data_IF_538414241648
#
_entry.id   IF_538414241648
#
_cell.length_a   1.000
_cell.length_b   1.000
_cell.length_c   1.000
_cell.angle_alpha   90.00
_cell.angle_beta   90.00
_cell.angle_gamma   90.00
#
_symmetry.space_group_name_H-M   'P 1'
#
loop_
_entity.id
_entity.type
_entity.pdbx_description
1 polymer ?
#
# COMPACT_ATOMS: atom_id res chain seq x y z
N UNK A 1 29.65 56.78 24.01
CA UNK A 1 29.90 55.56 23.45
C UNK A 1 28.83 54.65 23.29
N UNK A 2 28.66 54.68 21.81
CA UNK A 2 26.98 53.59 21.22
C UNK A 2 27.52 52.24 21.31
N UNK A 3 26.98 50.90 21.96
CA UNK A 3 27.32 49.81 21.78
C UNK A 3 26.21 49.19 21.17
N UNK A 4 27.24 48.88 19.86
CA UNK A 4 25.84 48.22 18.65
C UNK A 4 26.42 46.53 19.05
N UNK A 5 24.76 46.12 19.79
CA UNK A 5 24.64 44.67 19.65
C UNK A 5 24.77 43.96 18.80
N UNK A 6 25.69 43.21 18.18
CA UNK A 6 24.86 42.32 16.55
C UNK A 6 24.46 41.27 17.56
N UNK A 7 23.06 41.32 17.07
CA UNK A 7 22.07 39.82 17.29
C UNK A 7 22.26 39.14 15.97
N UNK A 8 23.02 38.09 16.19
CA UNK A 8 23.34 36.71 15.29
C UNK A 8 21.86 36.30 15.22
N UNK A 9 21.21 36.20 14.45
CA UNK A 9 19.97 35.12 14.22
C UNK A 9 20.74 33.87 13.48
N UNK A 10 20.60 32.81 14.75
CA UNK A 10 21.07 31.32 14.02
C UNK A 10 20.26 30.94 13.37
N UNK A 11 19.88 30.73 11.92
CA UNK A 11 18.99 30.21 10.54
C UNK A 11 19.13 28.51 11.40
N UNK A 12 18.32 28.11 12.01
CA UNK A 12 18.37 26.59 11.91
C UNK A 12 17.59 25.82 10.49
N UNK A 13 18.40 25.92 10.08
CA UNK A 13 17.84 25.02 8.69
C UNK A 13 17.41 23.77 9.24
N UNK A 14 16.27 23.32 9.64
CA UNK A 14 15.74 21.92 9.60
C UNK A 14 15.87 21.59 8.38
N UNK A 15 16.39 20.65 7.78
CA UNK A 15 16.94 19.44 6.72
C UNK A 15 16.00 18.07 7.86
N UNK A 16 14.62 18.41 6.68
CA UNK A 16 13.63 17.50 7.12
C UNK A 16 13.85 16.51 6.80
N UNK A 17 13.59 15.28 7.13
CA UNK A 17 14.06 13.92 6.99
C UNK A 17 12.92 13.48 6.32
N UNK A 18 12.38 12.76 4.99
CA UNK A 18 11.50 12.66 4.35
C UNK A 18 10.98 11.21 5.11
N UNK A 19 10.01 11.35 6.00
CA UNK A 19 9.58 9.69 6.34
C UNK A 19 8.35 9.26 5.51
N UNK A 20 8.48 7.83 5.64
CA UNK A 20 7.28 7.11 5.03
C UNK A 20 5.99 7.93 6.12
N UNK A 21 5.01 8.20 4.94
CA UNK A 21 3.78 8.83 5.64
C UNK A 21 2.79 7.36 6.66
N UNK A 22 2.48 7.08 7.39
CA UNK A 22 1.32 6.44 7.95
C UNK A 22 0.67 5.45 6.99
N UNK A 23 0.10 6.11 5.59
CA UNK A 23 -0.79 4.87 5.06
C UNK A 23 0.27 4.03 4.33
N UNK A 24 1.23 4.88 3.66
CA UNK A 24 2.81 4.51 3.18
C UNK A 24 3.46 3.00 4.17
N UNK A 25 3.35 3.32 5.21
CA UNK A 25 3.84 2.19 6.27
C UNK A 25 2.40 0.98 6.23
N UNK A 26 1.07 1.08 6.21
CA UNK A 26 0.40 0.34 6.33
C UNK A 26 0.24 -0.59 5.09
N UNK A 27 0.05 0.37 3.75
CA UNK A 27 0.49 -0.20 2.66
C UNK A 27 1.78 -0.96 2.38
N UNK A 28 2.96 -1.19 2.46
CA UNK A 28 4.10 -2.19 3.15
C UNK A 28 3.90 -3.22 4.23
N UNK A 29 3.01 -2.99 5.01
CA UNK A 29 2.31 -4.10 5.76
C UNK A 29 1.51 -4.61 5.45
N UNK A 30 0.43 -4.20 4.85
CA UNK A 30 -0.25 -5.31 3.35
C UNK A 30 0.34 -5.92 2.36
N UNK A 31 1.48 -5.13 2.19
CA UNK A 31 1.83 -5.73 0.96
C UNK A 31 2.67 -7.44 1.73
N UNK A 32 3.31 -7.38 2.73
CA UNK A 32 3.99 -7.77 3.22
C UNK A 32 3.04 -9.23 3.87
N UNK A 33 1.94 -8.88 4.36
CA UNK A 33 0.96 -9.44 4.71
C UNK A 33 0.15 -10.56 3.27
N UNK A 34 -0.13 -9.87 2.35
CA UNK A 34 -0.10 -10.46 0.86
C UNK A 34 0.45 -11.71 0.81
N UNK A 35 1.98 -11.10 0.77
CA UNK A 35 3.27 -12.05 0.50
C UNK A 35 3.60 -13.23 1.58
N UNK A 36 2.98 -12.95 2.91
CA UNK A 36 2.79 -14.37 3.71
C UNK A 36 2.13 -15.13 3.63
N UNK A 37 0.52 -15.39 2.57
CA UNK A 37 -0.32 -15.33 2.81
C UNK A 37 -1.08 -15.19 4.13
N UNK A 38 -0.84 -14.14 5.33
CA UNK A 38 -1.94 -13.82 6.19
C UNK A 38 -2.84 -13.14 5.71
N UNK A 39 -4.19 -14.36 5.42
CA UNK A 39 -5.97 -13.62 5.18
C UNK A 39 -6.17 -12.88 6.20
N UNK A 40 -6.00 -13.08 7.14
CA UNK A 40 -6.63 -12.77 8.55
C UNK A 40 -6.21 -10.69 8.37
N UNK A 41 -4.94 -10.92 8.45
CA UNK A 41 -3.97 -9.68 8.65
C UNK A 41 -4.82 -8.57 7.38
N UNK A 42 -4.86 -9.29 6.07
CA UNK A 42 -5.40 -8.74 5.06
C UNK A 42 -6.68 -8.35 5.56
N UNK A 43 -7.69 -9.26 5.57
CA UNK A 43 -8.94 -8.81 5.88
C UNK A 43 -9.41 -7.46 6.90
N UNK A 44 -8.35 -7.95 8.18
CA UNK A 44 -8.72 -7.21 9.10
C UNK A 44 -8.04 -5.45 9.07
N UNK A 45 -7.76 -5.50 8.01
CA UNK A 45 -7.62 -3.78 7.31
C UNK A 45 -8.47 -2.79 6.62
N UNK A 46 -9.79 -4.04 6.02
CA UNK A 46 -10.59 -3.28 5.48
C UNK A 46 -11.68 -2.60 6.29
N UNK A 47 -11.94 -1.38 5.90
CA UNK A 47 -12.98 -0.92 6.22
C UNK A 47 -14.67 -1.39 5.79
N UNK A 48 -15.46 -0.89 6.39
CA UNK A 48 -17.08 -1.98 6.28
C UNK A 48 -17.11 -0.77 4.54
N UNK A 49 -17.78 -1.52 3.74
CA UNK A 49 -17.92 -1.19 2.38
C UNK A 49 -16.96 -1.33 1.52
N UNK A 50 -15.72 -1.40 1.72
CA UNK A 50 -14.80 -1.98 0.81
C UNK A 50 -14.87 -2.35 -0.69
N UNK A 51 -14.55 -2.01 -2.05
CA UNK A 51 -14.25 -3.02 -2.72
C UNK A 51 -12.84 -3.41 -3.01
N UNK A 52 -12.70 -4.18 -3.95
CA UNK A 52 -11.48 -4.12 -4.45
C UNK A 52 -11.68 -4.94 -6.37
N UNK A 53 -11.22 -4.13 -6.47
CA UNK A 53 -11.56 -4.03 -8.35
C UNK A 53 -9.86 -4.89 -8.21
N UNK A 54 -10.31 -6.27 -8.79
CA UNK A 54 -8.76 -6.92 -9.62
C UNK A 54 -9.20 -7.17 -10.55
N UNK A 55 -7.70 -6.18 -11.70
CA UNK A 55 -7.89 -6.10 -12.97
C UNK A 55 -6.81 -7.18 -13.49
N UNK A 56 -7.42 -8.19 -14.59
CA UNK A 56 -6.68 -8.57 -15.07
C UNK A 56 -6.66 -10.62 -14.28
N UNK A 57 -5.98 -11.33 -15.05
CA UNK A 57 -5.57 -13.14 -14.82
C UNK A 57 -7.23 -13.63 -14.06
N UNK A 58 -6.71 -14.27 -13.79
CA UNK A 58 -7.75 -15.58 -13.16
C UNK A 58 -8.96 -15.47 -12.31
N UNK A 59 -8.93 -14.17 -11.67
CA UNK A 59 -9.15 -13.79 -10.22
C UNK A 59 -10.18 -12.47 -10.53
N UNK A 60 -9.87 -11.63 -12.07
CA UNK A 60 -10.18 -10.55 -12.59
C UNK A 60 -11.84 -10.18 -11.82
N UNK A 61 -12.34 -9.60 -11.25
CA UNK A 61 -13.50 -9.24 -11.12
C UNK A 61 -13.24 -8.07 -9.86
N UNK A 62 -15.05 -7.76 -9.88
CA UNK A 62 -15.25 -6.75 -8.63
C UNK A 62 -15.57 -7.66 -7.47
N UNK A 63 -14.89 -7.29 -5.81
CA UNK A 63 -15.18 -8.13 -4.81
C UNK A 63 -15.60 -6.89 -3.77
N UNK A 64 -17.04 -7.08 -3.28
CA UNK A 64 -17.45 -6.32 -2.32
C UNK A 64 -17.77 -7.20 -1.24
N UNK A 65 -17.65 -6.71 0.08
CA UNK A 65 -17.94 -7.61 1.32
C UNK A 65 -16.90 -8.91 2.14
N UNK A 66 -17.10 -8.72 3.28
CA UNK A 66 -16.17 -9.56 3.94
C UNK A 66 -16.15 -10.90 3.48
N UNK A 67 -16.98 -11.52 3.16
CA UNK A 67 -16.68 -12.84 2.63
C UNK A 67 -16.21 -13.25 1.47
N UNK A 68 -16.68 -12.35 0.56
CA UNK A 68 -16.36 -12.10 -1.27
C UNK A 68 -14.13 -11.94 -0.99
N UNK A 69 -14.35 -10.81 -0.19
CA UNK A 69 -12.79 -10.10 0.07
C UNK A 69 -12.18 -11.40 0.31
N UNK A 70 -12.50 -12.06 1.17
CA UNK A 70 -11.76 -13.46 2.24
C UNK A 70 -11.47 -14.42 1.00
N UNK A 71 -12.63 -14.90 0.71
CA UNK A 71 -13.01 -15.89 -0.58
C UNK A 71 -11.20 -15.24 -1.60
N UNK A 72 -11.50 -14.79 -2.64
CA UNK A 72 -10.36 -14.06 -3.44
C UNK A 72 -8.92 -13.75 -2.98
N UNK A 73 -8.69 -13.81 -1.52
CA UNK A 73 -7.70 -13.20 -1.27
C UNK A 73 -6.98 -14.72 -0.58
N UNK A 74 -7.81 -15.71 -0.05
CA UNK A 74 -7.66 -17.19 0.06
C UNK A 74 -7.42 -17.65 -1.70
N UNK A 75 -8.45 -18.16 -2.10
CA UNK A 75 -7.67 -18.22 -3.48
C UNK A 75 -6.49 -17.83 -4.11
N UNK A 76 -6.00 -16.61 -3.78
CA UNK A 76 -5.10 -16.18 -4.36
C UNK A 76 -3.98 -16.74 -3.48
N UNK A 77 -3.75 -16.20 -2.33
CA UNK A 77 -2.83 -17.20 -1.30
C UNK A 77 -2.48 -18.59 -1.44
N UNK A 78 -3.53 -19.31 -1.42
CA UNK A 78 -3.15 -20.61 -1.56
C UNK A 78 -2.78 -21.09 -2.85
N UNK A 79 -2.92 -20.14 -4.13
CA UNK A 79 -2.74 -20.91 -5.52
C UNK A 79 -1.34 -20.38 -5.63
N UNK A 80 -0.70 -18.94 -5.36
CA UNK A 80 0.90 -18.56 -4.91
C UNK A 80 1.81 -19.14 -4.15
N UNK A 81 0.90 -20.06 -3.21
CA UNK A 81 2.35 -19.96 -1.40
C UNK A 81 2.71 -19.04 -1.01
N UNK A 82 3.73 -19.51 -0.70
CA UNK A 82 4.80 -18.58 -0.21
C UNK A 82 5.48 -17.31 -1.07
N UNK A 83 5.49 -15.91 -0.99
CA UNK A 83 6.00 -15.27 -2.04
C UNK A 83 6.77 -14.44 -1.39
N UNK A 84 7.91 -14.11 -2.53
CA UNK A 84 8.62 -12.98 -2.30
C UNK A 84 8.45 -11.24 -2.62
N UNK A 85 7.76 -10.65 -2.07
CA UNK A 85 7.43 -9.33 -2.39
C UNK A 85 8.87 -8.39 -2.45
N UNK A 86 8.55 -7.66 -4.02
CA UNK A 86 9.71 -6.64 -4.02
C UNK A 86 9.17 -5.33 -4.71
N UNK A 87 8.95 -4.43 -3.62
CA UNK A 87 8.45 -3.23 -4.19
C UNK A 87 9.43 -2.70 -5.00
N UNK A 88 9.21 -1.94 -6.38
CA UNK A 88 9.57 -1.14 -7.35
C UNK A 88 9.58 0.04 -7.12
N UNK A 89 8.52 0.49 -6.21
CA UNK A 89 7.63 2.44 -6.53
C UNK A 89 6.76 2.01 -5.43
N UNK A 90 6.92 3.01 -4.52
CA UNK A 90 5.47 3.37 -3.72
C UNK A 90 5.47 4.61 -3.51
N UNK A 91 4.32 4.93 -3.93
CA UNK A 91 4.04 6.86 -3.25
C UNK A 91 2.69 7.06 -2.37
N UNK A 92 2.67 8.14 -1.89
CA UNK A 92 1.66 8.53 -0.83
C UNK A 92 0.89 9.58 -1.28
N UNK A 93 0.09 9.81 -1.22
CA UNK A 93 -0.33 11.47 -1.02
C UNK A 93 -1.81 11.21 -0.27
N UNK A 94 -1.79 12.24 0.99
CA UNK A 94 -2.25 12.25 2.11
C UNK A 94 -3.01 14.20 2.06
N UNK A 95 -4.26 13.97 2.62
CA UNK A 95 -4.91 15.01 3.27
C UNK A 95 -5.61 14.96 4.35
N UNK A 96 -5.94 15.67 4.97
CA UNK A 96 -6.80 15.15 6.75
C UNK A 96 -7.96 14.29 6.66
N UNK A 97 -8.28 13.75 5.27
CA UNK A 97 -9.56 13.37 4.88
C UNK A 97 -9.53 11.99 4.31
N UNK A 98 -7.88 11.55 4.34
CA UNK A 98 -7.30 9.76 3.99
C UNK A 98 -6.34 10.45 3.05
N UNK A 99 -5.94 9.23 2.59
CA UNK A 99 -4.48 9.09 1.81
C UNK A 99 -5.04 7.88 0.60
N UNK A 100 -4.09 8.43 -0.17
CA UNK A 100 -3.91 6.92 -1.41
C UNK A 100 -2.38 6.73 -2.16
N UNK A 101 -2.35 5.84 -1.55
CA UNK A 101 -1.17 4.89 -2.08
C UNK A 101 -0.79 4.24 -3.53
N UNK A 102 0.11 4.41 -3.80
CA UNK A 102 0.29 3.14 -5.49
C UNK A 102 1.48 2.44 -5.54
N UNK A 103 1.07 1.73 -5.16
CA UNK A 103 2.62 0.59 -5.50
C UNK A 103 2.60 -0.56 -6.68
N UNK A 104 4.12 -0.19 -6.99
CA UNK A 104 4.27 -1.54 -7.81
C UNK A 104 4.68 -2.55 -7.36
N UNK A 105 4.36 -3.58 -7.50
CA UNK A 105 5.22 -4.83 -6.80
C UNK A 105 5.00 -6.04 -7.68
N UNK A 106 6.42 -6.76 -7.17
CA UNK A 106 6.39 -8.08 -7.76
C UNK A 106 6.27 -8.79 -6.55
N UNK A 107 5.41 -10.14 -7.01
CA UNK A 107 4.81 -11.22 -5.87
C UNK A 107 5.53 -12.49 -6.62
N UNK A 108 7.07 -12.82 -5.81
CA UNK A 108 7.58 -14.18 -6.73
C UNK A 108 6.92 -15.23 -5.47
N UNK A 109 5.97 -16.06 -6.45
CA UNK A 109 5.59 -16.92 -5.61
C UNK A 109 5.61 -18.86 -6.29
N UNK A 110 4.71 -19.45 -6.55
CA UNK A 110 4.59 -20.00 -7.74
C UNK A 110 4.76 -19.76 -9.01
N UNK A 111 4.11 -18.87 -9.29
CA UNK A 111 4.28 -17.92 -10.09
C UNK A 111 4.69 -16.14 -9.71
N UNK A 112 5.83 -15.71 -10.84
CA UNK A 112 5.13 -14.21 -10.54
C UNK A 112 4.43 -13.63 -11.07
N UNK A 113 3.62 -12.52 -10.14
CA UNK A 113 2.59 -11.51 -10.78
C UNK A 113 3.23 -10.17 -10.25
N UNK A 114 2.98 -9.15 -11.00
CA UNK A 114 3.56 -8.13 -11.03
C UNK A 114 2.11 -7.24 -11.52
N UNK A 115 2.35 -6.67 -9.89
CA UNK A 115 1.15 -5.43 -9.78
C UNK A 115 1.00 -3.97 -10.06
N UNK A 116 0.16 -3.35 -10.20
CA UNK A 116 0.09 -2.18 -10.30
C UNK A 116 -0.85 -2.18 -9.14
N UNK A 117 -0.31 -1.75 -7.79
CA UNK A 117 -1.62 -1.58 -6.61
C UNK A 117 -2.16 -0.17 -6.00
N UNK A 118 -3.49 0.40 -6.07
CA UNK A 118 -3.85 1.07 -5.75
C UNK A 118 -4.81 0.94 -4.42
N UNK A 119 -4.50 1.52 -3.21
CA UNK A 119 -5.20 2.01 -1.58
C UNK A 119 -5.24 3.05 -1.40
N UNK A 120 -6.75 3.04 -0.89
CA UNK A 120 -7.25 4.19 -0.51
C UNK A 120 -7.53 3.88 0.83
N UNK A 121 -7.24 4.49 2.02
CA UNK A 121 -6.90 5.06 3.38
C UNK A 121 -8.00 6.10 3.78
N UNK A 122 -8.74 5.91 4.55
CA UNK A 122 -9.29 6.74 5.67
C UNK A 122 -9.84 5.94 6.82
N UNK A 123 -9.45 6.75 7.53
CA UNK A 123 -9.34 6.71 9.49
C UNK A 123 -8.96 5.60 9.96
N UNK A 124 -7.87 5.26 9.42
CA UNK A 124 -6.60 4.24 9.31
C UNK A 124 -7.14 3.06 8.54
N UNK A 125 -8.07 2.77 7.75
CA UNK A 125 -8.52 1.54 7.39
C UNK A 125 -8.89 1.62 5.71
N UNK A 126 -8.41 0.15 4.86
CA UNK A 126 -8.46 0.56 3.86
C UNK A 126 -9.95 0.49 3.03
N UNK A 127 -10.31 1.87 2.19
CA UNK A 127 -11.47 2.21 2.16
C UNK A 127 -11.93 1.68 0.94
N UNK A 128 -11.13 1.65 -0.06
CA UNK A 128 -11.01 0.81 -1.45
C UNK A 128 -9.40 0.65 -2.28
N UNK A 129 -9.68 -0.69 -2.93
CA UNK A 129 -8.53 -0.72 -4.07
C UNK A 129 -8.60 -1.38 -4.77
N UNK A 130 -7.58 -1.43 -6.02
CA UNK A 130 -7.57 -1.71 -6.81
C UNK A 130 -6.26 -2.40 -7.18
N UNK A 131 -6.45 -4.03 -7.72
CA UNK A 131 -5.27 -4.85 -7.54
C UNK A 131 -5.12 -5.05 -9.17
N UNK A 132 -4.38 -4.06 -9.97
CA UNK A 132 -4.26 -4.20 -11.65
C UNK A 132 -2.78 -5.04 -11.99
N UNK A 133 -3.23 -6.27 -12.09
CA UNK A 133 -2.08 -7.02 -13.04
C UNK A 133 -1.49 -6.78 -14.55
N UNK A 134 -0.20 -6.69 -14.36
CA UNK A 134 0.58 -5.94 -15.43
C UNK A 134 1.73 -6.56 -15.53
N UNK A 135 1.64 -7.96 -16.55
CA UNK A 135 2.50 -8.84 -16.80
C UNK A 135 3.70 -8.25 -17.92
N UNK A 136 2.99 -6.75 -18.09
CA UNK A 136 4.42 -6.75 -19.11
C UNK A 136 5.27 -5.01 -18.17
N UNK A 137 4.98 -4.62 -17.17
CA UNK A 137 5.30 -4.00 -16.31
C UNK A 137 6.89 -4.09 -16.60
N UNK A 138 7.88 -2.79 -16.62
CA UNK A 138 9.18 -3.20 -16.46
C UNK A 138 9.95 -2.93 -15.12
N UNK A 139 9.63 -3.43 -14.72
CA UNK A 139 10.05 -3.68 -12.86
C UNK A 139 9.72 -4.97 -12.33
#
# INVERSE_FOLDING_TARGET
>A
MKTILLSTVALTLFTGAAFAGPAEDMAKARIDAIAKGDVAAITSAYADGTTLQWVGGPLDGKYAGADKLKEVWTKFTTAQGEQKATVAAITESANPKGATVTANVAFAGKNTVKVRYVMVYRDGKLADEIWQVDPNAAF
#
